data_IF_733066254438
#
_entry.id   IF_733066254438
#
_cell.length_a   1.000
_cell.length_b   1.000
_cell.length_c   1.000
_cell.angle_alpha   90.00
_cell.angle_beta   90.00
_cell.angle_gamma   90.00
#
_symmetry.space_group_name_H-M   'P 1'
#
loop_
_entity.id
_entity.type
_entity.pdbx_description
1 polymer ?
#
# COMPACT_ATOMS: atom_id res chain seq x y z
N UNK A 1 -23.27 -10.72 18.02
CA UNK A 1 -22.79 -9.75 17.80
C UNK A 1 -21.09 -10.36 17.70
N UNK A 2 -20.50 -10.38 16.60
CA UNK A 2 -19.60 -10.80 15.70
C UNK A 2 -18.57 -10.37 16.62
N UNK A 3 -17.42 -10.56 16.96
CA UNK A 3 -15.87 -10.31 17.98
C UNK A 3 -14.85 -10.15 16.79
N UNK A 4 -14.81 -10.31 15.37
CA UNK A 4 -13.97 -10.07 14.47
C UNK A 4 -14.10 -8.69 13.89
N UNK A 5 -15.84 -8.30 14.06
CA UNK A 5 -15.86 -6.76 13.58
C UNK A 5 -15.21 -5.43 14.45
N UNK A 6 -15.61 -5.43 15.83
CA UNK A 6 -15.08 -5.12 16.47
C UNK A 6 -13.71 -4.69 17.13
N UNK A 7 -12.78 -5.74 16.18
CA UNK A 7 -11.17 -5.77 16.28
C UNK A 7 -10.70 -5.13 14.80
N UNK A 8 -11.81 -4.94 14.13
CA UNK A 8 -11.60 -4.29 12.96
C UNK A 8 -11.51 -2.96 12.90
N UNK A 9 -12.42 -2.60 14.08
CA UNK A 9 -13.39 -1.18 14.17
C UNK A 9 -12.11 -0.88 15.16
N UNK A 10 -11.70 -1.35 16.21
CA UNK A 10 -10.55 -0.69 16.90
C UNK A 10 -9.31 -0.02 16.26
N UNK A 11 -9.42 -1.34 14.83
CA UNK A 11 -7.67 -1.36 14.45
C UNK A 11 -7.69 -0.03 13.15
N UNK A 12 -8.95 0.25 12.71
CA UNK A 12 -9.43 1.05 11.59
C UNK A 12 -8.89 2.57 12.64
N UNK A 13 -9.65 2.59 13.91
CA UNK A 13 -9.66 3.73 14.89
C UNK A 13 -7.92 4.64 15.18
N UNK A 14 -7.24 3.18 15.28
CA UNK A 14 -5.52 3.39 15.55
C UNK A 14 -5.11 3.92 14.28
N UNK A 15 -5.28 3.31 13.24
CA UNK A 15 -5.05 3.79 12.22
C UNK A 15 -5.38 4.98 11.70
N UNK A 16 -6.31 5.65 12.53
CA UNK A 16 -6.77 7.21 12.03
C UNK A 16 -6.43 7.84 12.70
N UNK A 17 -5.84 7.61 13.91
CA UNK A 17 -5.05 8.27 15.12
C UNK A 17 -3.34 9.09 14.55
N UNK A 18 -2.99 7.38 14.26
CA UNK A 18 -1.96 7.36 13.35
C UNK A 18 -1.83 8.30 12.17
N UNK A 19 -2.44 8.37 11.16
CA UNK A 19 -2.76 8.89 9.78
C UNK A 19 -2.58 10.43 10.55
N UNK A 20 -3.62 10.91 11.00
CA UNK A 20 -3.60 12.61 11.73
C UNK A 20 -2.24 13.04 12.11
N UNK A 21 -1.55 11.78 13.37
CA UNK A 21 -0.34 12.53 13.51
C UNK A 21 0.86 12.32 12.02
N UNK A 22 1.18 11.39 11.41
CA UNK A 22 1.72 11.13 10.34
C UNK A 22 1.83 12.98 9.28
N UNK A 23 0.30 13.30 9.00
CA UNK A 23 -0.37 14.64 8.32
C UNK A 23 0.68 15.78 9.30
N UNK A 24 1.12 15.54 10.41
CA UNK A 24 2.12 16.47 11.18
C UNK A 24 3.56 16.80 10.98
N UNK A 25 4.04 15.80 10.34
CA UNK A 25 5.19 14.90 10.04
C UNK A 25 5.98 14.10 11.29
N UNK A 26 5.00 13.29 12.07
CA UNK A 26 5.25 12.16 13.27
C UNK A 26 5.81 11.18 12.39
N UNK A 27 7.15 11.15 12.39
CA UNK A 27 7.96 9.89 12.32
C UNK A 27 7.60 8.87 13.05
N UNK A 28 7.38 8.67 14.04
CA UNK A 28 7.04 7.78 14.95
C UNK A 28 5.74 6.90 14.80
N UNK A 29 4.66 7.97 14.78
CA UNK A 29 3.30 7.77 13.87
C UNK A 29 3.62 6.72 12.75
N UNK A 30 4.56 7.76 11.58
CA UNK A 30 4.47 6.67 10.93
C UNK A 30 5.26 4.85 10.88
N UNK A 31 6.45 5.12 11.81
CA UNK A 31 6.74 3.68 11.60
C UNK A 31 5.90 3.00 12.51
N UNK A 32 4.85 3.20 13.50
CA UNK A 32 3.97 2.40 13.89
C UNK A 32 2.56 2.07 13.20
N UNK A 33 2.47 3.35 12.04
CA UNK A 33 1.79 2.85 11.24
C UNK A 33 2.18 1.60 10.13
N UNK A 34 3.54 1.68 9.29
CA UNK A 34 3.59 0.98 9.20
C UNK A 34 4.26 -0.33 9.65
N UNK A 35 4.66 -1.06 10.77
CA UNK A 35 4.47 -2.03 11.76
C UNK A 35 2.76 -2.71 11.56
N UNK A 36 1.98 -2.19 11.53
CA UNK A 36 0.35 -2.69 11.55
C UNK A 36 -0.19 -2.36 10.08
N UNK A 37 0.53 -2.25 9.05
CA UNK A 37 -0.25 -2.23 7.73
C UNK A 37 0.69 -2.88 6.82
N UNK A 38 2.28 -3.46 6.88
CA UNK A 38 3.50 -3.68 5.77
C UNK A 38 3.10 -5.15 5.27
N UNK A 39 2.56 -5.92 6.26
CA UNK A 39 2.21 -6.96 5.85
C UNK A 39 0.85 -7.66 4.86
N UNK A 40 -0.05 -6.58 4.93
CA UNK A 40 -1.13 -6.68 4.11
C UNK A 40 -0.47 -6.05 3.00
N UNK A 41 0.24 -4.97 3.08
CA UNK A 41 0.67 -4.38 1.83
C UNK A 41 1.61 -5.21 1.04
N UNK A 42 2.10 -5.93 1.77
CA UNK A 42 3.36 -6.75 0.92
C UNK A 42 2.82 -7.72 0.70
N UNK A 43 1.70 -8.50 1.10
CA UNK A 43 0.44 -9.63 0.35
C UNK A 43 0.10 -9.67 -0.58
N UNK A 44 -0.74 -8.12 -0.47
CA UNK A 44 -1.24 -8.32 -1.75
C UNK A 44 -0.54 -7.59 -2.95
N UNK A 45 0.88 -6.95 -2.79
CA UNK A 45 1.62 -6.57 -3.65
C UNK A 45 2.16 -7.77 -4.31
N UNK A 46 3.09 -8.41 -3.78
CA UNK A 46 3.19 -10.00 -3.68
C UNK A 46 2.47 -10.74 -4.83
N UNK A 47 1.03 -11.03 -4.41
CA UNK A 47 -0.02 -11.50 -5.62
C UNK A 47 -0.06 -11.07 -6.61
N UNK A 48 0.22 -9.67 -6.62
CA UNK A 48 -0.06 -8.58 -8.21
C UNK A 48 1.29 -9.54 -8.82
N UNK A 49 1.90 -9.27 -8.60
CA UNK A 49 3.73 -9.23 -9.17
C UNK A 49 4.26 -10.46 -9.38
N UNK A 50 4.01 -11.18 -8.03
CA UNK A 50 4.77 -12.59 -8.26
C UNK A 50 6.31 -12.73 -7.79
N UNK A 51 7.05 -11.66 -7.94
CA UNK A 51 8.49 -11.55 -7.44
C UNK A 51 9.06 -11.10 -6.54
N UNK A 52 9.70 -11.00 -5.56
CA UNK A 52 9.70 -10.69 -4.47
C UNK A 52 10.68 -9.27 -4.49
N UNK A 53 11.40 -9.12 -5.38
CA UNK A 53 12.40 -7.79 -5.43
C UNK A 53 11.34 -6.72 -5.75
N UNK A 54 10.53 -7.20 -7.19
CA UNK A 54 9.67 -6.39 -7.70
C UNK A 54 8.66 -5.69 -6.28
N UNK A 55 8.20 -7.00 -5.60
CA UNK A 55 7.00 -6.20 -4.06
C UNK A 55 7.83 -5.48 -3.50
N UNK A 56 9.50 -5.85 -2.94
CA UNK A 56 9.75 -5.14 -1.99
C UNK A 56 10.08 -3.37 -2.17
N UNK A 57 10.80 -3.11 -3.86
CA UNK A 57 10.40 -2.04 -4.43
C UNK A 57 8.90 -1.05 -4.11
N UNK A 58 8.01 -2.02 -4.60
CA UNK A 58 6.50 -1.13 -4.80
C UNK A 58 6.19 -0.96 -3.62
N UNK A 59 6.63 -1.56 -2.16
CA UNK A 59 6.19 -1.67 -0.98
C UNK A 59 6.73 -0.67 -0.27
N UNK A 60 7.75 -0.40 -0.83
CA UNK A 60 8.51 1.02 -0.22
C UNK A 60 8.42 2.25 -1.01
N UNK A 61 7.92 1.90 -2.14
CA UNK A 61 7.45 3.19 -3.00
C UNK A 61 5.66 3.64 -2.34
N UNK A 62 5.25 2.97 -2.12
CA UNK A 62 3.99 2.80 -1.46
C UNK A 62 3.62 3.73 -0.27
N UNK A 63 4.91 3.41 0.68
CA UNK A 63 5.12 4.03 2.31
C UNK A 63 5.49 5.41 1.80
N UNK A 64 6.28 5.24 1.14
CA UNK A 64 7.24 6.10 0.64
C UNK A 64 5.97 7.92 -0.09
N UNK A 65 5.20 6.81 -0.90
CA UNK A 65 3.90 7.86 -1.18
C UNK A 65 2.69 8.60 -0.16
N UNK A 66 2.40 7.45 0.68
CA UNK A 66 1.57 7.12 1.95
C UNK A 66 2.41 8.66 2.65
N UNK A 67 3.79 8.68 3.36
CA UNK A 67 4.07 9.57 3.73
C UNK A 67 3.98 11.16 3.26
N UNK A 68 4.20 11.12 1.98
CA UNK A 68 4.14 12.20 0.92
C UNK A 68 2.43 13.09 0.60
N UNK A 69 1.35 12.21 0.72
CA UNK A 69 0.18 12.26 0.62
C UNK A 69 -0.59 12.14 1.91
N UNK A 70 0.12 11.68 3.00
CA UNK A 70 -0.64 11.92 4.08
C UNK A 70 -2.20 12.71 4.59
N UNK A 71 -1.74 14.08 3.98
CA UNK A 71 -2.28 15.02 4.29
C UNK A 71 -3.85 15.26 3.19
N UNK A 72 -3.85 14.21 2.05
CA UNK A 72 -4.56 14.15 1.15
C UNK A 72 -5.41 12.90 1.76
N UNK A 73 -5.56 12.29 2.76
CA UNK A 73 -6.17 11.40 2.96
C UNK A 73 -7.49 12.12 4.05
N UNK A 74 -8.89 11.60 3.92
CA UNK A 74 -9.95 12.14 4.52
C UNK A 74 -10.82 11.15 4.86
N UNK A 75 -11.20 10.93 6.33
CA UNK A 75 -11.99 9.79 6.82
C UNK A 75 -13.44 9.81 5.88
N UNK A 76 -13.83 10.78 5.31
CA UNK A 76 -15.13 10.54 4.36
C UNK A 76 -15.43 9.49 2.97
N UNK A 77 -13.89 9.32 2.97
CA UNK A 77 -13.64 8.77 1.15
C UNK A 77 -13.30 7.11 1.43
N UNK A 78 -13.17 7.08 3.04
CA UNK A 78 -13.11 5.08 2.99
C UNK A 78 -12.14 4.94 4.05
N UNK A 79 -11.73 3.80 4.55
CA UNK A 79 -10.73 3.17 5.75
C UNK A 79 -9.45 3.71 5.41
N UNK A 80 -8.48 4.12 6.15
CA UNK A 80 -7.12 3.93 6.01
C UNK A 80 -6.65 3.18 5.74
N UNK A 81 -6.78 1.91 5.78
CA UNK A 81 -6.27 0.76 5.34
C UNK A 81 -7.03 0.34 4.13
N UNK A 82 -8.33 1.04 3.54
CA UNK A 82 -8.82 0.73 2.24
C UNK A 82 -7.40 1.61 1.65
N UNK A 83 -7.67 2.93 1.64
CA UNK A 83 -7.05 3.75 1.05
C UNK A 83 -5.43 3.50 0.64
N UNK A 84 -4.59 2.50 2.07
CA UNK A 84 -3.23 2.27 1.70
C UNK A 84 -3.16 1.35 0.69
N UNK A 85 -3.99 0.04 0.75
CA UNK A 85 -4.69 -1.03 -0.07
C UNK A 85 -4.82 -1.05 -1.91
N UNK A 86 -5.42 0.83 -1.49
CA UNK A 86 -6.00 1.17 -2.88
C UNK A 86 -4.40 1.64 -3.81
N UNK A 87 -3.43 2.37 -3.09
CA UNK A 87 -2.38 2.50 -3.87
C UNK A 87 -1.11 1.70 -3.84
N UNK A 88 -1.32 0.76 -2.78
CA UNK A 88 -0.64 -0.93 -3.10
C UNK A 88 -0.86 -1.32 -4.43
N UNK A 89 -2.42 -1.39 -4.53
CA UNK A 89 -2.97 -1.67 -5.84
C UNK A 89 -2.71 -1.27 -7.01
N UNK A 90 -2.65 -0.06 -7.02
CA UNK A 90 -1.99 0.99 -8.37
C UNK A 90 -0.67 1.05 -8.39
N UNK A 91 0.38 0.76 -7.39
CA UNK A 91 1.42 0.73 -8.03
C UNK A 91 1.89 -0.40 -8.24
N UNK A 92 1.49 -1.76 -8.21
CA UNK A 92 1.60 -2.86 -8.12
C UNK A 92 1.16 -3.05 -10.22
N UNK A 93 -0.08 -2.69 -9.91
CA UNK A 93 -0.75 -3.15 -11.49
C UNK A 93 0.35 -2.03 -12.76
N UNK A 94 0.41 -0.83 -11.87
CA UNK A 94 1.55 -0.37 -13.51
C UNK A 94 2.78 -0.82 -13.45
N UNK A 95 3.50 -1.34 -12.37
CA UNK A 95 4.80 -2.03 -12.46
C UNK A 95 4.44 -3.07 -13.50
N UNK A 96 3.40 -4.41 -13.08
CA UNK A 96 3.15 -5.17 -14.18
C UNK A 96 2.41 -4.65 -15.60
N UNK A 97 2.09 -3.85 -16.15
CA UNK A 97 1.56 -3.27 -17.09
C UNK A 97 3.02 -3.00 -17.89
N UNK A 98 3.91 -1.97 -17.04
CA UNK A 98 5.13 -2.27 -17.58
C UNK A 98 5.66 -3.08 -17.85
N UNK A 99 5.98 -4.20 -17.08
CA UNK A 99 6.43 -5.99 -17.94
C UNK A 99 6.12 -6.08 -18.69
N UNK A 100 4.58 -6.18 -18.60
CA UNK A 100 3.87 -7.15 -19.80
C UNK A 100 4.66 -6.30 -21.25
N UNK A 101 4.23 -4.59 -21.20
CA UNK A 101 4.57 -3.79 -22.25
C UNK A 101 6.06 -4.77 -22.88
N UNK A 102 6.57 -4.32 -22.07
CA UNK A 102 8.42 -4.76 -22.50
C UNK A 102 8.27 -6.16 -22.93
N UNK A 103 7.65 -6.64 -22.49
CA UNK A 103 8.25 -8.43 -22.73
C UNK A 103 7.09 -8.27 -24.49
N UNK A 104 6.08 -7.52 -25.06
CA UNK A 104 5.67 -7.39 -26.04
C UNK A 104 6.59 -6.69 -27.19
N UNK A 105 7.26 -5.59 -26.41
CA UNK A 105 7.99 -5.18 -27.22
C UNK A 105 9.71 -5.90 -27.64
N UNK A 106 9.97 -6.60 -26.93
CA UNK A 106 10.62 -7.71 -26.94
C UNK A 106 10.68 -8.88 -27.71
N UNK A 107 10.12 -9.06 -28.76
CA UNK A 107 10.06 -9.81 -29.67
C UNK A 107 11.29 -10.30 -30.07
N UNK A 108 11.32 -11.86 -30.08
CA UNK A 108 12.73 -12.32 -30.83
C UNK A 108 12.48 -12.19 -32.40
N UNK A 109 13.65 -11.02 -33.00
CA UNK A 109 13.69 -11.43 -34.29
C UNK A 109 13.77 -13.28 -34.66
N UNK A 110 13.17 -14.08 -34.89
CA UNK A 110 13.60 -15.43 -35.41
C UNK A 110 14.19 -14.96 -37.17
N UNK A 111 15.69 -15.46 -36.58
CA UNK A 111 16.30 -16.18 -38.01
C UNK A 111 15.76 -17.26 -38.57
#
# INVERSE_FOLDING_TARGET
MNKRLHADDILQEKLFLLICSIQQSDEQAFSDFYDLTVDRVYSLVFRILGDKNDTEEVVCDVFAQIWQQATKYYSERGSVIGWCLLIARCRALDLYRKRKTFIVSVRPSKK
#
